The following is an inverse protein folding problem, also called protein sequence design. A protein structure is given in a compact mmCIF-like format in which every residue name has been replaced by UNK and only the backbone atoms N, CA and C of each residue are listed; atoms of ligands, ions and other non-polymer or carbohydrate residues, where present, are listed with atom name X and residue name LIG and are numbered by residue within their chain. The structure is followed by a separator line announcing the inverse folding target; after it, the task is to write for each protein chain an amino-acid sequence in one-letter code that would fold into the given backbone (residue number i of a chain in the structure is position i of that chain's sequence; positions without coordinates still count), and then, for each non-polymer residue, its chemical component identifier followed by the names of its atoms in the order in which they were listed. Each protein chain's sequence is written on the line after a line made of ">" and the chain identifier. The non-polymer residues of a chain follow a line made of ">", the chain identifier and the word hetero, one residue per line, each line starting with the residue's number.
data_IF_207071026686
#
_entry.id   IF_207071026686
#
_cell.length_a   1.000
_cell.length_b   1.000
_cell.length_c   1.000
_cell.angle_alpha   90.00
_cell.angle_beta   90.00
_cell.angle_gamma   90.00
#
_symmetry.space_group_name_H-M   'P 1'
#
loop_
_entity.id
_entity.type
_entity.pdbx_description
1 polymer ?
#
# COMPACT_ATOMS: atom_id res chain seq x y z
N UNK A 1 11.85 12.05 14.04
CA UNK A 1 11.89 10.87 14.64
C UNK A 1 12.35 10.32 13.71
N UNK A 2 13.51 9.07 14.15
CA UNK A 2 14.57 8.43 12.78
C UNK A 2 13.18 6.85 12.69
N UNK A 3 13.40 7.21 11.32
CA UNK A 3 13.26 5.45 10.28
C UNK A 3 14.54 5.58 9.72
N UNK A 4 14.76 4.02 9.78
CA UNK A 4 16.01 3.77 8.98
C UNK A 4 17.28 4.73 9.13
N UNK A 5 17.62 5.42 7.66
CA UNK A 5 18.74 6.25 7.84
C UNK A 5 17.86 8.16 7.06
N UNK A 6 17.03 7.88 7.63
CA UNK A 6 16.08 8.93 7.51
C UNK A 6 15.36 9.56 8.33
N UNK A 7 14.62 10.62 7.99
CA UNK A 7 13.32 11.54 9.36
C UNK A 7 12.52 11.47 8.31
N UNK A 8 10.94 11.03 9.05
CA UNK A 8 9.78 10.99 8.61
C UNK A 8 9.49 12.59 9.61
N UNK A 9 8.62 13.52 8.79
CA UNK A 9 8.19 14.72 8.35
C UNK A 9 7.66 14.23 10.26
N UNK A 10 6.53 14.04 10.13
CA UNK A 10 5.65 13.74 10.85
C UNK A 10 5.08 12.27 11.11
N UNK A 11 5.15 11.89 12.38
CA UNK A 11 4.52 10.44 12.96
C UNK A 11 3.57 10.94 13.87
N UNK A 12 2.38 10.61 13.36
CA UNK A 12 0.50 10.28 14.30
C UNK A 12 0.89 9.06 14.79
N UNK A 13 0.61 9.15 16.71
CA UNK A 13 0.64 8.10 17.88
C UNK A 13 -1.20 8.30 18.08
N UNK A 14 -2.21 6.94 17.47
CA UNK A 14 -3.27 6.86 18.30
C UNK A 14 -3.16 6.62 19.71
N UNK A 15 -4.26 6.07 20.56
CA UNK A 15 -4.11 5.96 22.00
C UNK A 15 -3.52 4.63 22.01
N UNK A 16 -4.11 3.99 20.93
CA UNK A 16 -4.08 2.44 20.70
C UNK A 16 -3.89 1.71 19.03
N UNK A 17 -2.94 1.78 18.91
CA UNK A 17 -2.75 1.40 17.06
C UNK A 17 -1.53 1.48 16.94
N UNK A 18 -0.96 1.31 15.74
CA UNK A 18 0.48 1.61 14.92
C UNK A 18 0.45 2.65 14.62
N UNK A 19 1.86 3.40 14.65
CA UNK A 19 1.90 4.65 14.01
C UNK A 19 1.64 5.06 12.61
N UNK A 20 0.96 6.35 12.30
CA UNK A 20 0.98 6.34 10.92
C UNK A 20 2.41 7.62 10.25
N UNK A 21 2.52 6.88 9.67
CA UNK A 21 3.28 8.63 9.32
C UNK A 21 3.19 9.06 7.97
N UNK A 22 3.73 10.54 8.14
CA UNK A 22 3.12 11.39 7.28
C UNK A 22 4.41 12.19 6.07
N UNK A 23 4.44 12.20 5.12
CA UNK A 23 5.22 12.75 4.10
C UNK A 23 4.47 14.16 4.09
N UNK A 24 4.31 15.49 4.14
CA UNK A 24 5.02 16.93 3.63
C UNK A 24 5.22 17.02 2.60
N UNK A 25 4.89 17.49 1.87
CA UNK A 25 5.11 18.49 0.23
C UNK A 25 4.78 19.92 0.47
N UNK A 26 5.24 20.86 -0.35
CA UNK A 26 4.95 22.11 0.01
C UNK A 26 3.70 21.95 -1.25
N UNK A 27 3.38 22.94 -1.11
CA UNK A 27 1.55 23.16 -2.35
C UNK A 27 2.18 24.18 -3.25
N UNK A 28 3.62 25.04 -2.42
CA UNK A 28 4.14 26.01 -3.59
C UNK A 28 5.55 25.91 -3.71
N UNK A 29 6.05 25.90 -4.75
CA UNK A 29 7.14 25.82 -5.14
C UNK A 29 8.08 27.06 -5.73
N UNK A 30 9.41 27.33 -6.20
CA UNK A 30 10.16 28.29 -6.47
C UNK A 30 10.52 27.44 -7.80
N UNK A 31 9.83 27.61 -8.55
CA UNK A 31 10.36 27.24 -10.23
C UNK A 31 11.71 28.23 -10.84
N UNK A 32 12.30 27.35 -10.73
CA UNK A 32 13.85 28.22 -11.11
C UNK A 32 14.10 28.52 -12.70
N UNK A 33 13.16 27.96 -13.71
CA UNK A 33 13.11 27.80 -15.11
C UNK A 33 12.21 29.38 -14.88
N UNK A 34 11.01 29.52 -14.33
CA UNK A 34 10.12 30.67 -14.50
C UNK A 34 10.63 31.82 -13.42
N UNK A 35 11.54 31.74 -12.86
CA UNK A 35 12.21 32.27 -11.69
C UNK A 35 10.76 33.07 -10.70
N UNK A 36 9.69 32.27 -10.47
CA UNK A 36 8.03 32.33 -9.74
C UNK A 36 8.24 31.32 -8.49
N UNK A 37 6.94 31.76 -8.11
CA UNK A 37 6.33 30.75 -6.84
C UNK A 37 5.71 30.14 -8.33
N UNK A 38 5.19 28.92 -7.49
CA UNK A 38 4.20 28.31 -8.87
C UNK A 38 3.33 26.98 -7.68
N UNK A 39 2.03 27.12 -8.20
CA UNK A 39 1.54 25.82 -7.18
C UNK A 39 1.59 24.51 -7.86
N UNK A 40 2.03 23.64 -6.88
CA UNK A 40 2.26 22.41 -7.42
C UNK A 40 0.85 21.42 -6.68
N UNK A 41 0.06 20.40 -7.21
CA UNK A 41 -0.56 19.92 -6.54
C UNK A 41 0.14 18.05 -6.97
N UNK A 42 -0.29 17.53 -6.02
CA UNK A 42 -0.41 16.63 -5.63
C UNK A 42 0.32 15.19 -6.52
N UNK A 43 -0.41 15.51 -7.51
CA UNK A 43 -0.08 14.70 -8.76
C UNK A 43 1.55 14.99 -9.47
N UNK A 44 2.10 16.45 -9.49
CA UNK A 44 3.70 16.80 -9.40
C UNK A 44 4.32 16.18 -8.67
N UNK A 45 3.82 15.84 -7.17
CA UNK A 45 4.83 15.46 -6.41
C UNK A 45 5.25 13.49 -6.05
N UNK A 46 4.20 13.21 -6.62
CA UNK A 46 3.68 11.67 -6.72
C UNK A 46 4.56 11.24 -8.11
N UNK A 47 4.25 11.86 -9.01
CA UNK A 47 5.55 11.78 -10.34
C UNK A 47 7.33 12.34 -10.05
N UNK A 48 6.95 12.55 -8.87
CA UNK A 48 8.82 13.56 -8.70
C UNK A 48 8.89 12.42 -8.11
N UNK A 49 8.06 11.77 -7.08
CA UNK A 49 8.68 10.82 -6.41
C UNK A 49 8.68 9.10 -6.88
N UNK A 50 7.56 8.74 -7.96
CA UNK A 50 7.64 7.91 -8.72
C UNK A 50 9.33 7.69 -10.02
N UNK A 51 9.78 8.95 -10.00
CA UNK A 51 10.80 9.36 -11.04
C UNK A 51 12.03 8.81 -9.87
N UNK A 52 11.86 8.87 -8.65
CA UNK A 52 13.12 8.45 -8.19
C UNK A 52 13.40 7.03 -7.46
N UNK A 53 11.70 6.29 -7.81
CA UNK A 53 12.21 4.74 -7.20
C UNK A 53 13.80 4.05 -7.72
N UNK A 54 14.02 3.96 -9.05
CA UNK A 54 15.04 3.47 -9.73
C UNK A 54 16.33 4.30 -8.68
N UNK A 55 16.00 4.67 -8.47
CA UNK A 55 17.64 5.70 -7.72
C UNK A 55 17.70 5.02 -6.25
N UNK A 56 16.43 4.60 -5.38
CA UNK A 56 15.91 4.62 -4.04
C UNK A 56 15.29 5.35 -3.37
N UNK A 57 14.96 6.40 -4.06
CA UNK A 57 15.14 8.03 -3.04
C UNK A 57 13.52 8.07 -2.73
N UNK A 58 12.57 7.17 -2.78
CA UNK A 58 11.36 7.08 -2.53
C UNK A 58 10.92 6.92 -1.37
N UNK A 59 10.93 8.36 -0.57
CA UNK A 59 10.58 8.35 0.95
C UNK A 59 9.78 7.98 1.37
N UNK A 60 8.32 7.28 0.84
CA UNK A 60 7.46 6.37 0.59
C UNK A 60 7.42 5.39 0.74
N UNK A 61 8.18 4.33 0.10
CA UNK A 61 8.88 3.26 0.31
C UNK A 61 9.05 3.26 1.60
N UNK A 62 10.16 4.14 1.96
CA UNK A 62 11.03 4.15 2.78
C UNK A 62 10.36 3.83 4.12
N UNK A 63 9.27 4.71 4.08
CA UNK A 63 8.55 4.76 5.51
C UNK A 63 7.56 3.26 5.16
N UNK A 64 7.45 2.58 4.21
CA UNK A 64 6.42 1.83 4.43
C UNK A 64 7.09 0.30 4.88
N UNK A 65 8.40 0.55 5.02
CA UNK A 65 9.06 -0.82 5.66
C UNK A 65 8.86 -0.50 6.71
N UNK A 66 9.12 0.44 7.88
CA UNK A 66 8.73 0.39 9.29
C UNK A 66 7.06 0.50 9.12
N UNK A 67 6.22 1.01 8.47
CA UNK A 67 4.67 1.69 9.01
C UNK A 67 4.24 0.54 7.95
N UNK A 68 2.54 0.69 8.89
CA UNK A 68 1.85 0.23 8.18
C UNK A 68 1.59 1.01 6.94
N UNK A 69 1.36 2.47 7.00
CA UNK A 69 0.46 3.62 6.42
C UNK A 69 1.36 4.46 6.31
N UNK A 70 1.27 5.31 5.36
CA UNK A 70 1.99 6.18 4.89
C UNK A 70 0.58 7.16 4.52
N UNK A 71 1.03 8.77 4.90
CA UNK A 71 0.12 9.54 4.26
C UNK A 71 0.98 10.81 3.73
N UNK A 72 0.95 10.64 2.64
CA UNK A 72 1.45 11.77 1.45
C UNK A 72 0.51 13.04 1.24
N UNK A 73 0.91 14.40 1.70
CA UNK A 73 0.27 15.23 1.51
C UNK A 73 0.37 16.84 1.54
N UNK A 74 0.04 18.06 0.55
CA UNK A 74 0.25 19.17 0.82
C UNK A 74 -0.57 19.87 1.09
N UNK A 75 -1.06 19.25 2.49
CA UNK A 75 -2.52 19.99 3.41
C UNK A 75 -4.12 20.50 2.40
N UNK A 76 -3.49 20.39 0.77
CA UNK A 76 -4.98 20.18 0.11
C UNK A 76 -5.61 19.25 -0.30
N UNK A 77 -4.39 18.48 -0.62
CA UNK A 77 -4.86 17.04 -1.02
C UNK A 77 -3.82 16.24 -0.10
N UNK A 78 -4.27 14.78 -0.16
CA UNK A 78 -3.76 13.25 0.15
C UNK A 78 -3.46 11.70 -1.11
N UNK A 79 -2.86 11.12 -0.34
CA UNK A 79 -2.56 10.24 -1.16
C UNK A 79 -1.98 8.88 0.20
N UNK A 80 -2.95 8.34 0.48
CA UNK A 80 -2.75 7.00 0.96
C UNK A 80 -2.20 5.86 0.22
N UNK A 81 -0.90 5.20 1.49
CA UNK A 81 -0.19 4.19 0.88
C UNK A 81 -0.37 3.21 2.16
N UNK A 82 -0.72 2.19 1.49
CA UNK A 82 -0.04 0.78 2.48
C UNK A 82 1.01 -0.15 1.55
N UNK A 83 1.16 -1.25 2.58
CA UNK A 83 2.56 -1.71 2.10
C UNK A 83 2.72 -2.37 0.47
N UNK A 84 1.10 -2.63 0.11
CA UNK A 84 1.66 -3.05 -1.33
C UNK A 84 2.19 -1.94 -2.23
N UNK A 85 2.02 -0.62 -1.58
CA UNK A 85 2.92 0.18 -2.43
C UNK A 85 4.54 0.03 -2.83
N UNK A 86 5.03 -0.88 -1.66
CA UNK A 86 6.31 -1.05 -1.50
C UNK A 86 6.77 -2.33 -3.14
N UNK A 87 5.45 -2.98 -3.64
CA UNK A 87 5.64 -3.71 -5.39
C UNK A 87 5.31 -2.52 -6.24
N UNK A 88 4.38 -2.29 -6.30
CA UNK A 88 3.87 -1.26 -7.01
C UNK A 88 3.52 0.01 -6.46
N UNK A 89 4.22 1.11 -6.72
CA UNK A 89 3.89 2.41 -6.41
C UNK A 89 2.50 2.98 -6.51
N UNK A 90 2.04 2.93 -6.02
CA UNK A 90 0.36 3.41 -6.58
C UNK A 90 -0.57 3.49 -4.97
N UNK A 91 -0.78 5.06 -4.67
CA UNK A 91 -1.66 4.96 -3.71
C UNK A 91 -2.88 4.46 -3.68
N UNK A 92 -3.64 3.61 -2.72
CA UNK A 92 -4.58 3.06 -2.89
C UNK A 92 -5.76 4.00 -2.84
N UNK A 93 -6.11 5.30 -2.17
CA UNK A 93 -6.94 6.33 -2.38
C UNK A 93 -6.22 7.25 -1.82
N UNK A 94 -7.01 8.74 -2.05
CA UNK A 94 -6.66 9.92 -2.76
C UNK A 94 -7.82 10.76 -2.38
N UNK A 95 -7.54 11.88 -2.15
CA UNK A 95 -8.89 13.22 -1.91
C UNK A 95 -8.27 14.21 -1.43
N UNK A 96 -9.46 15.17 -1.08
CA UNK A 96 -9.24 16.45 -0.12
C UNK A 96 -8.48 16.19 1.37
N UNK A 97 -7.09 16.72 1.93
CA UNK A 97 -7.03 16.49 3.13
C UNK A 97 -8.29 16.78 3.98
N UNK A 98 -9.04 17.79 4.11
CA UNK A 98 -9.93 18.32 4.78
C UNK A 98 -11.43 17.08 5.44
N UNK A 99 -11.33 16.09 4.15
CA UNK A 99 -12.15 14.93 4.18
C UNK A 99 -11.24 13.90 5.07
N UNK A 100 -10.05 13.64 4.69
CA UNK A 100 -9.29 12.95 5.37
C UNK A 100 -9.19 13.30 7.21
N UNK A 101 -9.45 14.09 7.41
CA UNK A 101 -8.97 15.27 8.37
C UNK A 101 -10.79 14.65 9.02
N UNK A 102 -11.93 14.62 8.95
CA UNK A 102 -12.89 14.67 9.19
C UNK A 102 -13.11 13.07 9.50
N UNK A 103 -12.39 12.11 8.29
CA UNK A 103 -12.40 10.56 9.12
C UNK A 103 -12.05 9.96 10.21
N UNK A 104 -10.91 10.58 10.30
CA UNK A 104 -9.52 10.43 11.77
C UNK A 104 -10.41 11.52 12.81
N UNK A 105 -10.70 12.31 12.75
CA UNK A 105 -11.59 12.97 13.99
C UNK A 105 -12.93 11.98 14.35
N UNK A 106 -13.51 12.20 13.17
CA UNK A 106 -14.92 10.69 13.78
C UNK A 106 -14.16 8.83 14.15
N UNK A 107 -13.00 8.59 14.21
CA UNK A 107 -12.65 7.32 14.84
C UNK A 107 -11.73 7.96 15.81
N UNK A 108 -10.95 9.32 16.08
CA UNK A 108 -10.45 9.73 17.14
C UNK A 108 -9.05 8.56 16.94
N UNK A 109 -8.81 8.06 15.97
CA UNK A 109 -7.25 7.04 15.85
C UNK A 109 -6.99 6.98 14.43
N UNK A 110 -6.13 7.36 13.92
CA UNK A 110 -5.48 8.20 12.65
C UNK A 110 -5.50 6.19 11.59
N UNK A 111 -4.70 5.44 12.76
CA UNK A 111 -4.40 4.09 11.85
C UNK A 111 -6.00 3.20 11.33
N UNK A 112 -6.74 3.56 12.60
CA UNK A 112 -7.84 2.73 12.18
C UNK A 112 -8.94 3.51 11.10
N UNK A 113 -9.05 5.10 11.13
CA UNK A 113 -9.52 5.28 9.83
C UNK A 113 -8.51 5.02 8.80
N UNK A 114 -7.78 5.14 8.50
CA UNK A 114 -6.81 4.72 7.34
C UNK A 114 -7.10 3.34 7.19
N UNK A 115 -7.20 2.08 8.01
CA UNK A 115 -7.70 1.28 7.45
C UNK A 115 -9.17 0.61 7.40
N UNK A 116 -9.78 1.56 8.07
CA UNK A 116 -11.18 1.58 7.35
C UNK A 116 -11.52 1.97 5.99
N UNK A 117 -10.49 3.14 5.65
CA UNK A 117 -10.65 3.48 3.84
C UNK A 117 -10.22 2.32 3.53
N UNK A 118 -8.87 1.74 4.07
CA UNK A 118 -8.71 0.59 3.12
C UNK A 118 -9.50 -0.27 3.14
N UNK A 119 -10.22 -0.91 4.02
CA UNK A 119 -11.17 -2.10 3.85
C UNK A 119 -12.50 -1.24 2.79
N UNK A 120 -12.54 -0.02 2.70
CA UNK A 120 -13.72 0.32 1.70
C UNK A 120 -12.90 0.38 0.16
N UNK A 121 -12.00 0.72 0.22
CA UNK A 121 -11.55 0.48 -1.03
C UNK A 121 -11.35 -0.23 -1.99
N UNK A 122 -12.49 -0.32 -3.02
CA UNK A 122 -12.07 -1.62 -4.00
C UNK A 122 -11.21 -1.93 -4.70
N UNK A 123 -10.02 -3.01 -4.34
CA UNK A 123 -9.15 -3.63 -4.52
C UNK A 123 -9.00 -3.73 -6.08
N UNK A 124 -8.45 -3.21 -7.21
CA UNK A 124 -8.16 -2.98 -8.54
C UNK A 124 -7.84 -4.34 -9.17
N UNK A 125 -7.61 -5.47 -8.06
CA UNK A 125 -6.94 -6.50 -8.81
C UNK A 125 -7.74 -7.60 -9.11
N UNK A 126 -9.12 -7.49 -9.05
CA UNK A 126 -10.13 -8.66 -9.38
C UNK A 126 -10.54 -8.23 -10.88
N UNK A 127 -9.36 -8.40 -11.86
CA UNK A 127 -9.79 -7.74 -13.16
C UNK A 127 -10.75 -9.39 -13.66
N UNK A 128 -10.86 -8.80 -14.81
CA UNK A 128 -11.53 -10.07 -16.15
C UNK A 128 -10.50 -11.31 -16.05
N UNK A 129 -9.19 -11.13 -16.17
CA UNK A 129 -8.25 -12.19 -16.23
C UNK A 129 -7.93 -12.82 -15.38
N UNK A 130 -8.06 -12.37 -13.68
CA UNK A 130 -8.07 -13.05 -12.79
C UNK A 130 -9.26 -14.06 -12.61
N UNK A 131 -10.51 -14.00 -13.02
CA UNK A 131 -11.47 -14.34 -13.01
C UNK A 131 -11.69 -15.70 -13.88
N UNK A 132 -11.15 -15.27 -15.18
CA UNK A 132 -10.48 -16.10 -16.13
C UNK A 132 -9.93 -17.46 -16.22
N UNK A 133 -8.35 -16.89 -15.39
CA UNK A 133 -7.51 -17.52 -14.61
C UNK A 133 -8.61 -18.74 -13.68
N UNK A 134 -8.86 -18.04 -12.49
CA UNK A 134 -9.77 -18.40 -11.54
C UNK A 134 -10.66 -19.58 -12.07
N UNK A 135 -11.13 -19.86 -13.28
CA UNK A 135 -12.36 -20.61 -13.72
C UNK A 135 -11.74 -21.66 -14.44
N UNK A 136 -10.33 -21.49 -14.92
CA UNK A 136 -9.55 -22.45 -15.77
C UNK A 136 -8.94 -23.15 -14.52
N UNK A 137 -8.51 -22.87 -13.39
CA UNK A 137 -8.00 -23.50 -11.65
C UNK A 137 -9.21 -24.35 -11.89
N UNK A 138 -10.42 -23.91 -11.54
CA UNK A 138 -11.94 -24.82 -10.91
C UNK A 138 -11.60 -25.96 -11.41
N UNK A 139 -11.47 -25.44 -13.02
CA UNK A 139 -12.33 -26.54 -14.16
C UNK A 139 -10.92 -27.57 -14.07
N UNK A 140 -9.54 -27.54 -13.75
CA UNK A 140 -9.02 -28.67 -13.73
C UNK A 140 -8.69 -29.14 -12.55
N UNK A 141 -9.02 -28.62 -11.39
CA UNK A 141 -9.08 -29.00 -10.40
C UNK A 141 -10.62 -30.30 -9.82
N UNK A 142 -11.39 -29.77 -10.79
CA UNK A 142 -12.61 -30.53 -10.80
C UNK A 142 -12.12 -32.08 -11.96
N UNK A 143 -11.38 -31.62 -12.54
CA UNK A 143 -11.06 -33.10 -13.05
C UNK A 143 -10.03 -33.86 -12.24
N UNK A 144 -9.21 -33.63 -11.34
CA UNK A 144 -8.54 -34.16 -10.29
C UNK A 144 -9.26 -35.26 -9.35
N UNK A 145 -9.12 -36.84 -9.86
CA UNK A 145 -9.76 -37.56 -8.81
C UNK A 145 -9.06 -37.72 -8.38
N UNK A 146 -9.00 -37.38 -7.34
CA UNK A 146 -8.30 -38.17 -5.58
C UNK A 146 -8.83 -39.09 -5.29
N UNK A 147 -7.27 -40.45 -5.04
CA UNK A 147 -7.51 -41.57 -5.03
C UNK A 147 -7.90 -41.76 -3.59
N UNK A 148 -9.55 -42.33 -3.13
CA UNK A 148 -9.73 -42.50 -1.47
C UNK A 148 -8.98 -44.16 -1.52
N UNK A 149 -7.74 -44.34 -0.50
CA UNK A 149 -6.61 -44.89 0.05
C UNK A 149 -5.80 -45.25 -0.59
N UNK A 150 -4.83 -45.07 -0.23
CA UNK A 150 -3.40 -46.04 -0.52
C UNK A 150 -3.36 -47.40 -0.88
N UNK A 151 -3.43 -47.83 -1.89
CA UNK A 151 -3.96 -49.41 -1.69
C UNK A 151 -2.81 -50.20 -0.77
N UNK A 152 -3.08 -51.39 -0.03
CA UNK A 152 -2.20 -51.57 0.55
C UNK A 152 -0.86 -52.15 0.62
N UNK A 153 -0.78 -52.61 -1.09
CA UNK A 153 0.79 -52.59 -2.04
C UNK A 153 1.42 -51.34 -1.74
N UNK A 154 1.34 -50.14 -1.53
CA UNK A 154 1.91 -48.93 -2.10
C UNK A 154 2.51 -48.31 -0.22
N UNK A 155 1.68 -48.98 0.45
CA UNK A 155 2.19 -48.51 1.84
C UNK A 155 3.25 -49.49 2.52
N UNK A 156 3.21 -50.71 2.13
CA UNK A 156 4.50 -51.59 1.95
C UNK A 156 5.41 -51.24 1.78
N UNK A 157 5.48 -50.74 0.56
CA UNK A 157 6.68 -49.81 -0.37
C UNK A 157 7.30 -49.14 0.56
N UNK A 158 6.85 -48.23 1.00
CA UNK A 158 7.44 -46.92 1.68
C UNK A 158 7.72 -47.44 2.93
N UNK A 159 7.24 -48.25 3.64
CA UNK A 159 8.23 -48.82 5.05
C UNK A 159 9.08 -49.68 4.98
N UNK A 160 9.93 -50.12 3.27
CA UNK A 160 10.85 -50.79 3.54
C UNK A 160 12.42 -49.90 3.16
N UNK A 161 12.08 -48.77 3.40
CA UNK A 161 13.20 -47.66 2.91
C UNK A 161 13.56 -46.81 4.33
N UNK A 162 13.66 -48.05 5.46
CA UNK A 162 14.61 -46.75 6.73
C UNK A 162 15.68 -48.36 6.90
#
# INVERSE_FOLDING_TARGET
>A
MQAGDGWVDYLIRGASGNPVAIELKPPLVWDKRQKKIVSRDLDWHLRDLSSMESSGRNQVKDYLRDYEYVVLTNLVEYALFNREALVRFEPFARGEFADLYREIRQVADPWEALRRIEDRTPRHGLDRRFYEDLKRWYARLTEVRFREGLSEPEKAEKRVCC
#
